data_IF_280666781809
#
_entry.id   IF_280666781809
#
_cell.length_a   1.000
_cell.length_b   1.000
_cell.length_c   1.000
_cell.angle_alpha   90.00
_cell.angle_beta   90.00
_cell.angle_gamma   90.00
#
_symmetry.space_group_name_H-M   'P 1'
#
loop_
_entity.id
_entity.type
_entity.pdbx_description
1 polymer ?
#
# COMPACT_ATOMS: atom_id res chain seq x y z
N UNK A 1 13.74 36.05 23.83
CA UNK A 1 14.57 35.43 22.78
C UNK A 1 15.11 34.06 22.63
N UNK A 2 15.03 33.09 24.08
CA UNK A 2 15.60 31.79 23.92
C UNK A 2 14.06 31.14 23.16
N UNK A 3 13.00 31.50 23.76
CA UNK A 3 11.77 30.93 23.16
C UNK A 3 11.68 31.15 21.25
N UNK A 4 11.91 32.45 21.30
CA UNK A 4 11.81 32.52 19.51
C UNK A 4 13.06 32.23 19.00
N UNK A 5 14.20 31.72 19.71
CA UNK A 5 14.94 30.74 18.63
C UNK A 5 14.76 29.84 18.71
N UNK A 6 14.09 28.72 19.30
CA UNK A 6 13.45 27.83 19.45
C UNK A 6 12.60 27.50 18.67
N UNK A 7 11.40 28.44 18.65
CA UNK A 7 10.21 28.28 17.89
C UNK A 7 10.90 28.28 16.13
N UNK A 8 11.33 28.83 16.29
CA UNK A 8 12.02 29.06 14.44
C UNK A 8 12.73 27.96 14.02
N UNK A 9 13.87 27.30 14.51
CA UNK A 9 14.13 26.27 14.90
C UNK A 9 13.27 24.80 14.58
N UNK A 10 12.33 24.91 15.31
CA UNK A 10 10.99 24.02 15.28
C UNK A 10 10.08 23.92 13.83
N UNK A 11 9.71 25.28 13.42
CA UNK A 11 9.25 25.30 12.26
C UNK A 11 10.15 25.17 11.20
N UNK A 12 11.45 25.30 11.11
CA UNK A 12 12.47 24.87 10.32
C UNK A 12 12.28 23.48 10.18
N UNK A 13 12.68 22.74 11.50
CA UNK A 13 12.91 21.29 11.39
C UNK A 13 11.43 20.85 10.83
N UNK A 14 10.84 21.02 11.14
CA UNK A 14 9.04 20.39 10.47
C UNK A 14 9.20 20.99 9.35
N UNK A 15 9.42 21.61 8.47
CA UNK A 15 9.45 21.98 7.49
C UNK A 15 10.72 20.56 6.78
N UNK A 16 11.56 20.54 7.23
CA UNK A 16 12.48 19.61 6.30
C UNK A 16 12.58 18.57 6.52
N UNK A 17 11.27 17.93 7.83
CA UNK A 17 10.83 16.85 7.81
C UNK A 17 9.87 16.30 6.99
N UNK A 18 8.94 17.54 7.03
CA UNK A 18 7.35 17.46 5.88
C UNK A 18 8.27 16.88 4.41
N UNK A 19 8.57 18.48 4.44
CA UNK A 19 9.64 17.73 2.71
C UNK A 19 10.32 16.55 2.42
N UNK A 20 11.00 16.27 3.35
CA UNK A 20 12.20 14.68 3.47
C UNK A 20 10.90 13.80 2.99
N UNK A 21 9.62 13.75 3.95
CA UNK A 21 8.79 12.96 3.89
C UNK A 21 7.66 12.47 2.64
N UNK A 22 7.07 13.80 2.53
CA UNK A 22 6.39 14.10 2.04
C UNK A 22 6.34 14.78 0.10
N UNK A 23 7.08 14.93 -0.18
CA UNK A 23 8.01 15.48 -1.26
C UNK A 23 8.00 14.40 -2.15
N UNK A 24 7.48 13.96 -3.59
CA UNK A 24 8.06 13.06 -4.48
C UNK A 24 9.59 13.32 -4.54
N UNK A 25 10.22 11.76 -3.93
CA UNK A 25 11.82 11.66 -3.94
C UNK A 25 12.34 10.92 -5.29
N UNK A 26 13.49 10.47 -5.23
CA UNK A 26 14.00 9.75 -5.86
C UNK A 26 13.40 8.20 -5.51
N UNK A 27 13.01 7.30 -6.09
CA UNK A 27 12.54 6.30 -5.98
C UNK A 27 14.51 5.47 -5.12
N UNK A 28 13.61 4.45 -4.09
CA UNK A 28 14.12 3.44 -3.42
C UNK A 28 14.14 2.31 -3.27
N UNK A 29 14.95 1.94 -4.63
CA UNK A 29 14.48 0.73 -5.07
C UNK A 29 14.58 -0.16 -3.93
N UNK A 30 13.79 -1.52 -4.03
CA UNK A 30 14.75 -2.96 -2.74
C UNK A 30 15.52 -3.05 -3.14
N UNK A 31 16.06 -3.22 -4.03
CA UNK A 31 17.56 -2.91 -4.08
C UNK A 31 18.67 -2.31 -3.37
N UNK A 32 19.15 -3.16 -2.11
CA UNK A 32 20.00 -2.36 -1.32
C UNK A 32 19.83 -1.92 -0.14
N UNK A 33 18.01 -2.23 0.15
CA UNK A 33 17.35 -2.14 1.53
C UNK A 33 17.75 -3.21 2.81
N UNK A 34 18.69 -3.17 3.27
CA UNK A 34 19.34 -3.81 4.25
C UNK A 34 19.46 -5.43 4.11
N UNK A 35 19.95 -5.97 4.94
CA UNK A 35 20.50 -7.23 5.54
C UNK A 35 19.12 -8.51 5.15
N UNK A 36 17.91 -8.05 5.57
CA UNK A 36 16.89 -8.63 5.56
C UNK A 36 16.08 -9.02 3.55
N UNK A 37 16.92 -7.69 2.87
CA UNK A 37 16.58 -8.52 1.35
C UNK A 37 17.97 -8.96 0.93
N UNK A 38 18.73 -9.13 1.92
CA UNK A 38 19.76 -9.62 1.03
C UNK A 38 19.66 -11.28 1.20
N UNK A 39 19.24 -11.19 2.01
CA UNK A 39 18.79 -13.15 2.70
C UNK A 39 17.64 -13.58 1.46
N UNK A 40 16.46 -12.51 1.14
CA UNK A 40 15.41 -13.56 -0.23
C UNK A 40 16.13 -12.94 -1.31
N UNK A 41 17.58 -12.15 -1.69
CA UNK A 41 17.60 -12.11 -3.04
C UNK A 41 17.58 -12.76 -4.56
N UNK A 42 17.85 -14.05 -3.93
CA UNK A 42 17.91 -15.10 -5.04
C UNK A 42 16.56 -15.54 -5.27
N UNK A 43 15.41 -15.41 -4.45
CA UNK A 43 13.74 -16.07 -4.62
C UNK A 43 13.50 -14.86 -5.07
N UNK A 44 13.64 -13.35 -5.23
CA UNK A 44 13.78 -12.49 -5.87
C UNK A 44 13.84 -12.49 -7.11
N UNK A 45 15.01 -12.23 -7.30
CA UNK A 45 15.73 -12.18 -8.80
C UNK A 45 14.95 -13.72 -9.79
N UNK A 46 14.59 -14.74 -9.21
CA UNK A 46 13.71 -15.42 -9.69
C UNK A 46 12.16 -15.18 -10.18
N UNK A 47 11.31 -14.75 -8.54
CA UNK A 47 10.55 -14.34 -9.25
C UNK A 47 10.50 -12.75 -10.38
N UNK A 48 11.61 -12.20 -10.34
CA UNK A 48 11.64 -10.55 -11.10
C UNK A 48 12.04 -11.48 -12.58
N UNK A 49 12.30 -12.33 -12.41
CA UNK A 49 12.70 -12.90 -14.27
C UNK A 49 11.44 -13.42 -14.72
N UNK A 50 10.82 -14.18 -14.06
CA UNK A 50 9.32 -14.83 -14.35
C UNK A 50 8.35 -13.63 -15.06
N UNK A 51 8.49 -12.66 -13.89
CA UNK A 51 7.46 -10.78 -14.65
C UNK A 51 7.98 -10.03 -15.52
N UNK A 52 9.64 -10.57 -15.63
CA UNK A 52 10.38 -10.01 -17.03
C UNK A 52 10.01 -10.76 -18.62
N UNK A 53 9.93 -12.10 -18.53
CA UNK A 53 8.90 -12.82 -19.38
C UNK A 53 7.64 -12.97 -19.57
N UNK A 54 7.06 -12.06 -19.33
CA UNK A 54 5.68 -11.73 -19.26
C UNK A 54 5.10 -10.36 -20.60
N UNK A 55 3.86 -10.95 -21.25
CA UNK A 55 3.60 -9.09 -22.04
C UNK A 55 3.44 -8.68 -20.59
N UNK A 56 3.67 -6.98 -21.07
CA UNK A 56 3.47 -5.81 -20.32
C UNK A 56 3.07 -4.96 -21.05
N UNK A 57 1.72 -4.29 -20.64
CA UNK A 57 0.75 -3.08 -21.09
C UNK A 57 1.68 -1.79 -19.84
N UNK A 58 1.96 -0.86 -21.09
CA UNK A 58 1.68 0.30 -19.86
C UNK A 58 0.14 0.90 -19.66
N UNK A 59 -0.36 1.45 -18.79
CA UNK A 59 -1.37 1.98 -19.31
C UNK A 59 -1.72 3.06 -18.04
N UNK A 60 -2.53 3.86 -18.21
CA UNK A 60 -2.55 5.21 -17.66
C UNK A 60 -4.04 5.46 -17.45
N UNK A 61 -4.08 6.38 -16.52
CA UNK A 61 -5.76 6.64 -15.88
C UNK A 61 -5.63 8.42 -15.36
N UNK A 62 -6.30 9.21 -15.72
CA UNK A 62 -6.69 10.29 -15.49
C UNK A 62 -7.64 10.73 -14.07
N UNK A 63 -6.66 10.57 -12.59
CA UNK A 63 -7.33 10.78 -11.58
C UNK A 63 -8.11 12.02 -11.09
N UNK A 64 -9.48 11.40 -10.45
CA UNK A 64 -10.42 12.60 -10.07
C UNK A 64 -9.76 14.45 -10.13
N UNK A 65 -8.98 14.31 -9.49
CA UNK A 65 -7.93 15.40 -9.29
C UNK A 65 -6.76 16.27 -10.49
N UNK A 66 -7.42 15.67 -11.45
CA UNK A 66 -6.53 15.71 -12.97
C UNK A 66 -5.43 15.06 -12.80
N UNK A 67 -4.75 14.86 -11.71
CA UNK A 67 -3.46 13.73 -12.07
C UNK A 67 -3.27 12.62 -12.62
N UNK A 68 -2.43 12.51 -13.83
CA UNK A 68 -2.06 11.08 -14.66
C UNK A 68 -1.33 10.53 -13.65
N UNK A 69 -2.09 9.05 -13.71
CA UNK A 69 -1.73 8.01 -13.01
C UNK A 69 -1.07 7.25 -14.18
N UNK A 70 -0.01 6.49 -13.99
CA UNK A 70 0.63 5.36 -14.36
C UNK A 70 0.59 3.82 -14.04
N UNK A 71 0.91 2.91 -15.04
CA UNK A 71 0.73 1.61 -13.74
C UNK A 71 1.13 0.41 -15.12
N UNK A 72 1.41 -0.70 -15.06
CA UNK A 72 1.95 -1.95 -15.89
C UNK A 72 0.67 -2.99 -15.84
N UNK A 73 0.46 -3.53 -16.50
CA UNK A 73 -0.73 -4.28 -16.79
C UNK A 73 -0.32 -5.82 -17.42
N UNK A 74 -0.26 -6.99 -16.78
CA UNK A 74 -0.03 -8.11 -17.14
C UNK A 74 -1.12 -9.30 -17.51
N UNK A 75 -1.84 -9.30 -19.10
CA UNK A 75 -2.95 -9.96 -19.20
C UNK A 75 -2.26 -11.16 -18.77
N UNK A 76 -3.60 -11.95 -18.62
CA UNK A 76 -3.39 -13.54 -17.91
C UNK A 76 -4.19 -14.30 -19.64
N UNK A 77 -3.81 -15.14 -19.65
CA UNK A 77 -4.44 -16.41 -20.59
C UNK A 77 -5.86 -16.22 -20.24
N UNK A 78 -6.79 -16.31 -20.48
CA UNK A 78 -8.29 -16.96 -19.92
C UNK A 78 -8.46 -15.93 -18.09
N UNK A 79 -7.72 -15.02 -17.79
CA UNK A 79 -7.93 -14.05 -16.73
C UNK A 79 -9.80 -14.55 -15.76
N UNK A 80 -9.39 -15.00 -15.15
CA UNK A 80 -10.52 -15.53 -14.23
C UNK A 80 -10.96 -14.21 -12.76
N UNK A 81 -10.41 -13.13 -13.20
CA UNK A 81 -9.93 -11.93 -11.98
C UNK A 81 -9.03 -10.98 -12.62
N UNK A 82 -9.02 -9.99 -11.32
CA UNK A 82 -8.04 -8.77 -11.97
C UNK A 82 -7.73 -8.34 -10.63
N UNK A 83 -6.27 -8.63 -10.18
CA UNK A 83 -5.33 -7.87 -9.26
C UNK A 83 -5.05 -6.85 -9.76
N UNK A 84 -5.23 -5.80 -8.18
CA UNK A 84 -4.76 -4.37 -8.36
C UNK A 84 -3.59 -4.51 -7.17
N UNK A 85 -2.47 -4.20 -7.29
CA UNK A 85 -1.26 -4.25 -6.59
C UNK A 85 -0.96 -2.66 -6.57
N UNK A 86 -1.00 -2.40 -4.79
CA UNK A 86 -0.55 -1.13 -4.51
C UNK A 86 0.75 -0.82 -3.44
N UNK A 87 2.21 -0.59 -4.13
CA UNK A 87 3.13 -0.46 -3.47
C UNK A 87 3.23 0.17 -2.45
N UNK A 88 4.20 -0.23 -1.51
CA UNK A 88 4.52 0.40 -0.56
C UNK A 88 5.53 2.42 -0.57
N UNK A 89 5.64 2.77 0.41
CA UNK A 89 6.29 4.49 0.22
C UNK A 89 7.80 4.14 -0.23
N UNK A 90 7.57 4.92 -1.04
CA UNK A 90 8.63 5.37 -2.24
C UNK A 90 9.29 4.11 -3.18
N UNK A 91 8.39 3.04 -3.32
CA UNK A 91 8.07 2.06 -4.24
C UNK A 91 7.53 2.52 -5.92
N UNK A 92 7.41 1.81 -6.60
CA UNK A 92 7.39 2.14 -8.04
C UNK A 92 6.76 0.32 -8.24
N UNK A 93 5.89 0.51 -9.60
CA UNK A 93 5.38 -0.74 -10.15
C UNK A 93 6.31 -1.98 -10.19
N UNK A 94 7.87 -1.32 -10.49
CA UNK A 94 8.56 -2.12 -10.69
C UNK A 94 9.22 -2.68 -9.36
N UNK A 95 9.21 -2.74 -8.21
CA UNK A 95 9.88 -3.38 -6.86
C UNK A 95 9.13 -4.32 -6.60
N UNK A 96 7.69 -4.38 -7.03
CA UNK A 96 6.73 -5.59 -6.57
C UNK A 96 6.62 -6.71 -7.31
N UNK A 97 7.89 -7.31 -8.27
CA UNK A 97 7.72 -8.32 -8.60
C UNK A 97 7.18 -9.81 -8.42
N UNK A 98 7.36 -9.71 -7.16
CA UNK A 98 7.42 -11.21 -6.58
C UNK A 98 6.26 -11.84 -6.14
N UNK A 99 5.14 -11.41 -6.04
CA UNK A 99 3.74 -11.68 -6.51
C UNK A 99 2.97 -11.83 -6.99
N UNK A 100 3.70 -11.16 -8.39
CA UNK A 100 3.53 -11.17 -10.11
C UNK A 100 3.13 -13.21 -10.03
N UNK A 101 3.70 -13.91 -9.93
CA UNK A 101 3.83 -15.45 -10.37
C UNK A 101 2.90 -15.87 -9.66
N UNK A 102 2.22 -15.81 -8.05
CA UNK A 102 1.77 -16.44 -7.83
C UNK A 102 0.22 -16.16 -8.50
N UNK A 103 -0.48 -14.75 -8.53
CA UNK A 103 -1.76 -14.33 -9.28
C UNK A 103 -1.34 -14.59 -10.92
N UNK A 104 -0.64 -14.51 -11.39
CA UNK A 104 -0.55 -14.77 -12.97
C UNK A 104 -0.66 -16.21 -13.67
N UNK A 105 0.24 -16.85 -12.69
CA UNK A 105 -0.14 -18.69 -12.94
C UNK A 105 -1.49 -18.76 -12.33
N UNK A 106 -2.42 -18.20 -11.81
CA UNK A 106 -3.91 -18.84 -11.19
C UNK A 106 -4.98 -17.81 -11.89
N UNK A 107 -4.14 -17.46 -13.06
CA UNK A 107 -5.19 -17.14 -14.12
C UNK A 107 -5.79 -15.81 -13.55
N UNK A 108 -5.05 -14.31 -13.03
CA UNK A 108 -5.48 -13.61 -12.89
C UNK A 108 -4.30 -12.13 -13.47
N UNK A 109 -4.68 -11.35 -14.17
CA UNK A 109 -4.41 -9.95 -14.44
C UNK A 109 -4.08 -9.47 -13.60
N UNK A 110 -3.00 -8.50 -13.85
CA UNK A 110 -2.50 -8.24 -12.62
C UNK A 110 -2.18 -6.34 -12.75
N UNK A 111 -2.23 -5.69 -12.43
CA UNK A 111 -2.07 -4.17 -12.83
C UNK A 111 -1.52 -3.82 -11.74
N UNK A 112 -0.22 -3.29 -11.88
CA UNK A 112 0.67 -2.71 -10.74
C UNK A 112 0.57 -1.16 -11.21
N UNK A 113 0.18 -0.47 -10.46
CA UNK A 113 -0.14 1.34 -10.38
C UNK A 113 1.51 1.51 -9.81
N UNK A 114 1.68 3.22 -10.41
CA UNK A 114 2.63 3.35 -9.85
C UNK A 114 1.77 4.00 -8.94
N UNK A 115 1.43 4.76 -7.57
CA UNK A 115 1.16 6.03 -7.18
C UNK A 115 1.27 7.01 -7.23
N UNK A 116 0.16 8.06 -7.20
CA UNK A 116 0.80 9.29 -7.00
C UNK A 116 2.09 9.64 -6.15
N UNK A 117 2.58 10.85 -6.97
CA UNK A 117 3.93 10.86 -6.48
C UNK A 117 5.30 10.29 -6.54
N UNK A 118 4.95 9.16 -7.20
CA UNK A 118 5.85 7.67 -7.08
C UNK A 118 6.05 7.51 -8.52
N UNK A 119 7.22 6.53 -9.25
CA UNK A 119 7.54 5.97 -10.71
C UNK A 119 7.08 7.32 -11.53
N UNK A 120 5.97 7.04 -12.38
CA UNK A 120 5.97 7.31 -13.70
C UNK A 120 4.42 8.30 -13.17
N UNK A 121 3.56 8.41 -12.27
CA UNK A 121 2.76 7.91 -12.19
C UNK A 121 2.95 10.29 -11.83
N UNK A 122 2.23 10.81 -11.94
CA UNK A 122 1.66 12.63 -11.87
C UNK A 122 1.81 12.86 -9.93
N UNK A 123 1.52 14.23 -9.51
CA UNK A 123 1.55 13.94 -8.26
C UNK A 123 3.18 14.87 -7.73
N UNK A 124 2.94 15.79 -7.22
CA UNK A 124 4.11 16.41 -5.96
C UNK A 124 4.14 15.60 -4.63
N UNK A 125 3.12 15.18 -3.76
CA UNK A 125 2.99 15.02 -2.77
C UNK A 125 2.76 13.73 -2.54
N UNK A 126 3.18 12.78 -1.86
CA UNK A 126 2.90 11.29 -0.82
C UNK A 126 1.95 12.22 0.24
N UNK A 127 0.76 11.42 0.08
CA UNK A 127 -0.34 11.45 0.60
C UNK A 127 -0.59 10.61 2.13
N UNK A 128 0.27 9.65 2.03
CA UNK A 128 0.29 8.31 3.15
C UNK A 128 -1.56 7.42 2.75
N UNK A 129 -1.84 7.31 1.76
CA UNK A 129 -3.20 6.33 1.49
C UNK A 129 -4.19 7.28 1.87
N UNK A 130 -4.30 8.91 1.87
CA UNK A 130 -5.24 9.73 2.18
C UNK A 130 -5.91 10.20 0.80
N UNK A 131 -4.95 10.72 -0.55
CA UNK A 131 -5.49 10.83 -1.62
C UNK A 131 -5.55 9.65 -2.69
N UNK A 132 -4.16 8.63 -2.28
CA UNK A 132 -3.91 7.38 -3.22
C UNK A 132 -5.28 6.47 -2.79
N UNK A 133 -6.06 6.51 -1.61
CA UNK A 133 -7.35 5.88 -1.55
C UNK A 133 -8.49 5.97 -2.60
N UNK A 134 -8.59 7.49 -3.39
CA UNK A 134 -9.46 8.10 -4.36
C UNK A 134 -8.54 7.17 -5.89
N UNK A 135 -7.32 7.24 -5.54
CA UNK A 135 -6.82 6.91 -7.03
C UNK A 135 -6.96 5.36 -7.07
N UNK A 136 -7.11 4.60 -5.89
CA UNK A 136 -7.37 3.07 -5.83
C UNK A 136 -8.99 2.77 -6.37
N UNK A 137 -9.84 3.74 -6.30
CA UNK A 137 -11.29 3.98 -6.63
C UNK A 137 -11.14 4.02 -8.01
N UNK A 138 -10.18 4.88 -8.65
CA UNK A 138 -10.05 5.61 -9.76
C UNK A 138 -9.61 4.55 -10.78
N UNK A 139 -8.40 3.81 -10.43
CA UNK A 139 -7.70 2.41 -10.90
C UNK A 139 -8.73 1.19 -11.18
N UNK A 140 -9.47 0.85 -9.82
CA UNK A 140 -10.76 -0.37 -9.62
C UNK A 140 -12.00 -0.21 -10.99
N UNK A 141 -12.28 1.03 -11.37
CA UNK A 141 -13.60 1.52 -12.32
C UNK A 141 -12.58 1.22 -13.71
N UNK A 142 -11.46 1.80 -13.97
CA UNK A 142 -10.40 1.94 -15.05
C UNK A 142 -10.69 0.42 -15.77
N UNK A 143 -9.94 -0.70 -14.18
CA UNK A 143 -9.91 -1.84 -14.69
C UNK A 143 -11.10 -2.64 -15.17
N UNK A 144 -12.27 -2.49 -14.08
CA UNK A 144 -13.46 -3.32 -14.42
C UNK A 144 -13.95 -2.87 -16.21
N UNK A 145 -14.00 -1.08 -16.31
CA UNK A 145 -14.61 -0.66 -17.26
C UNK A 145 -13.64 -0.71 -19.03
N UNK A 146 -12.34 -0.57 -18.81
CA UNK A 146 -11.24 -0.77 -19.58
C UNK A 146 -10.30 -1.97 -20.01
N UNK A 147 -9.81 -2.69 -18.92
CA UNK A 147 -9.01 -3.81 -19.16
C UNK A 147 -9.48 -5.30 -19.03
N UNK A 148 -10.88 -5.47 -18.15
CA UNK A 148 -10.67 -6.60 -18.25
C UNK A 148 -12.27 -6.65 -17.27
N UNK A 149 -13.53 -6.36 -17.89
CA UNK A 149 -14.84 -5.98 -18.16
C UNK A 149 -15.39 -7.24 -17.55
N UNK A 150 -15.87 -6.73 -16.18
CA UNK A 150 -16.91 -7.88 -15.93
C UNK A 150 -15.89 -8.96 -14.46
N UNK A 151 -14.93 -8.91 -14.77
CA UNK A 151 -14.12 -9.71 -14.13
C UNK A 151 -14.29 -9.00 -12.61
N UNK A 152 -14.30 -10.34 -11.38
CA UNK A 152 -13.81 -9.90 -10.17
C UNK A 152 -12.46 -9.20 -10.07
N UNK A 153 -12.33 -7.98 -9.38
CA UNK A 153 -10.78 -7.64 -8.65
C UNK A 153 -10.45 -7.78 -7.14
N UNK A 154 -9.52 -8.10 -6.97
CA UNK A 154 -8.71 -8.42 -5.82
C UNK A 154 -7.83 -6.93 -5.65
N UNK A 155 -8.15 -6.41 -3.98
CA UNK A 155 -6.93 -5.27 -4.13
C UNK A 155 -5.76 -5.50 -3.17
N UNK A 156 -4.60 -5.86 -3.49
CA UNK A 156 -3.67 -5.70 -2.94
C UNK A 156 -2.38 -4.71 -2.29
N UNK A 157 -2.24 -4.57 -1.13
CA UNK A 157 -1.26 -3.33 -0.92
C UNK A 157 -0.41 -4.13 0.21
N UNK A 158 1.09 -3.37 0.03
CA UNK A 158 1.94 -3.64 1.18
C UNK A 158 2.01 -1.99 1.68
N UNK A 159 2.24 -1.95 2.92
CA UNK A 159 3.04 -0.53 3.79
C UNK A 159 1.90 0.23 3.43
N UNK A 160 2.03 1.76 3.00
CA UNK A 160 1.66 2.22 2.70
C UNK A 160 0.03 1.95 1.58
N UNK A 161 0.65 1.02 0.62
CA UNK A 161 -0.17 0.34 -0.42
C UNK A 161 -1.13 -0.27 0.49
N UNK A 162 -0.75 -1.25 1.49
CA UNK A 162 -1.78 -1.84 1.92
C UNK A 162 -3.04 -0.72 2.83
N UNK A 163 -2.45 0.65 3.59
CA UNK A 163 -2.84 1.62 3.78
C UNK A 163 -3.83 2.28 3.01
N UNK A 164 -3.42 2.21 1.79
CA UNK A 164 -4.31 2.72 0.40
C UNK A 164 -5.33 1.96 0.24
N UNK A 165 -5.49 0.79 0.49
CA UNK A 165 -6.53 -0.56 -0.13
C UNK A 165 -7.55 -0.18 1.09
N UNK A 166 -6.53 -0.32 2.29
CA UNK A 166 -8.07 -0.25 3.75
C UNK A 166 -8.63 0.67 3.55
N UNK A 167 -8.46 2.31 2.97
CA UNK A 167 -9.00 3.11 3.27
C UNK A 167 -9.69 3.04 2.27
N UNK A 168 -9.43 2.82 0.92
CA UNK A 168 -10.03 2.92 -0.03
C UNK A 168 -11.69 1.75 -0.10
N UNK A 169 -11.81 1.38 0.88
CA UNK A 169 -12.98 0.43 1.74
C UNK A 169 -14.13 1.13 2.34
N UNK A 170 -13.60 2.15 3.05
CA UNK A 170 -15.06 3.19 3.38
C UNK A 170 -15.26 3.96 2.22
N UNK A 171 -14.59 4.22 0.86
CA UNK A 171 -15.50 4.68 -0.49
C UNK A 171 -16.33 3.26 -0.73
N UNK A 172 -17.43 4.32 -1.76
CA UNK A 172 -18.78 2.93 -2.61
C UNK A 172 -17.50 2.11 -3.60
N UNK A 173 -17.22 1.20 -3.04
CA UNK A 173 -16.53 0.84 -4.10
C UNK A 173 -17.45 -0.41 -5.29
N UNK A 174 -17.30 -0.50 -6.51
CA UNK A 174 -17.88 -1.28 -7.35
C UNK A 174 -18.18 -3.10 -6.68
N UNK A 175 -19.13 -3.16 -6.97
CA UNK A 175 -19.46 -4.82 -6.22
C UNK A 175 -18.58 -6.42 -7.34
N UNK A 176 -17.84 -5.48 -8.10
CA UNK A 176 -16.41 -6.68 -8.46
C UNK A 176 -15.03 -6.66 -7.61
N UNK A 177 -15.20 -5.65 -6.38
CA UNK A 177 -14.61 -6.13 -5.68
C UNK A 177 -14.39 -7.06 -5.05
N UNK A 178 -14.06 -8.09 -4.87
CA UNK A 178 -14.53 -9.34 -4.05
C UNK A 178 -13.29 -9.86 -2.80
N UNK A 179 -12.06 -9.24 -2.66
CA UNK A 179 -11.09 -9.30 -1.66
C UNK A 179 -10.42 -8.04 -1.52
N UNK A 180 -9.39 -8.02 -0.45
CA UNK A 180 -8.32 -7.34 -0.03
C UNK A 180 -7.28 -8.16 0.97
N UNK A 181 -6.31 -8.30 0.42
CA UNK A 181 -4.75 -8.00 0.81
C UNK A 181 -4.16 -7.19 1.54
N UNK A 182 -3.98 -7.19 2.70
CA UNK A 182 -3.03 -5.86 3.25
C UNK A 182 -2.07 -6.85 4.27
N UNK A 183 -0.92 -6.52 3.72
CA UNK A 183 0.72 -6.97 4.31
C UNK A 183 1.03 -5.57 4.99
N UNK A 184 1.06 -5.62 6.39
CA UNK A 184 2.07 -4.67 7.38
C UNK A 184 1.87 -2.82 6.65
N UNK A 185 0.56 -2.91 6.57
CA UNK A 185 -0.31 -1.26 6.82
C UNK A 185 0.00 -0.47 8.40
N UNK A 186 -0.21 0.77 8.11
CA UNK A 186 -0.58 1.24 9.21
C UNK A 186 -1.97 1.73 9.68
N UNK A 187 -2.29 2.19 10.93
CA UNK A 187 -3.34 2.61 11.09
C UNK A 187 -3.74 4.19 10.91
N UNK A 188 -2.82 5.16 10.80
CA UNK A 188 -2.99 6.45 10.02
C UNK A 188 -1.63 6.79 9.43
N UNK A 189 -1.95 7.76 8.43
CA UNK A 189 -0.49 8.92 8.57
C UNK A 189 -0.28 9.11 9.78
N UNK A 190 -1.06 10.00 10.81
CA UNK A 190 -1.00 10.43 11.69
C UNK A 190 0.17 9.51 12.64
N UNK A 191 -0.22 8.52 12.89
CA UNK A 191 0.10 7.40 14.02
C UNK A 191 1.56 6.99 13.31
N UNK A 192 1.64 6.94 12.04
CA UNK A 192 2.95 6.36 11.55
C UNK A 192 4.27 7.66 11.17
N UNK A 193 3.96 8.39 11.09
CA UNK A 193 5.06 9.54 11.28
C UNK A 193 4.79 10.13 12.56
N UNK A 194 4.45 10.06 13.93
CA UNK A 194 4.58 9.89 14.84
C UNK A 194 5.42 9.01 15.56
N UNK A 195 4.56 7.32 15.06
CA UNK A 195 6.16 6.49 15.53
C UNK A 195 7.47 6.41 14.75
N UNK A 196 7.88 6.98 13.37
CA UNK A 196 8.92 7.53 12.84
C UNK A 196 9.76 8.53 13.68
N UNK A 197 8.90 9.83 14.26
CA UNK A 197 10.03 11.09 14.90
C UNK A 197 10.29 10.29 15.94
N UNK A 198 9.17 9.11 17.02
CA UNK A 198 9.75 8.92 18.05
C UNK A 198 10.90 7.87 18.15
N UNK A 199 10.42 6.82 16.79
CA UNK A 199 11.92 5.65 16.77
C UNK A 199 13.30 5.86 16.20
N UNK A 200 12.69 6.44 14.74
CA UNK A 200 13.98 7.01 13.83
C UNK A 200 15.06 7.89 14.47
N UNK A 201 13.94 9.41 14.19
CA UNK A 201 14.68 10.61 15.18
C UNK A 201 14.90 10.46 16.42
N UNK A 202 14.19 9.79 17.31
CA UNK A 202 14.36 9.88 18.47
C UNK A 202 14.37 11.50 19.38
N UNK A 203 12.89 11.43 18.61
CA UNK A 203 12.53 13.05 19.56
C UNK A 203 10.60 13.09 19.55
N UNK A 204 11.05 13.87 20.42
CA UNK A 204 9.28 14.30 20.86
C UNK A 204 8.52 14.28 20.17
N UNK A 205 7.52 13.68 20.08
CA UNK A 205 6.55 13.95 18.85
C UNK A 205 5.76 15.43 18.52
N UNK A 206 5.83 15.76 20.21
CA UNK A 206 5.14 17.54 20.26
C UNK A 206 6.73 18.58 20.10
N UNK A 207 6.90 19.70 19.41
CA UNK A 207 5.55 20.37 18.56
C UNK A 207 5.56 19.55 17.19
N UNK A 208 6.57 19.12 16.60
CA UNK A 208 7.08 18.70 15.29
C UNK A 208 6.13 18.06 14.81
N UNK A 209 5.42 16.99 15.15
CA UNK A 209 4.30 16.34 14.56
C UNK A 209 3.01 17.22 13.99
N UNK A 210 2.72 18.07 14.95
CA UNK A 210 1.26 19.31 14.85
C UNK A 210 2.06 20.77 13.93
N UNK A 211 2.88 20.58 13.94
CA UNK A 211 3.67 21.06 12.64
C UNK A 211 3.97 20.64 11.01
N UNK A 212 4.12 19.20 11.01
CA UNK A 212 4.10 18.36 9.83
C UNK A 212 2.83 18.70 9.44
N UNK A 213 2.16 18.18 10.42
CA UNK A 213 0.50 18.41 9.89
C UNK A 213 0.35 19.65 9.67
N UNK A 214 0.07 20.39 9.57
CA UNK A 214 0.10 21.81 9.33
C UNK A 214 0.44 21.59 7.99
N UNK A 215 1.72 21.90 7.86
CA UNK A 215 2.53 21.66 6.54
C UNK A 215 1.77 20.78 5.62
N UNK A 216 1.23 19.37 5.84
CA UNK A 216 1.05 18.51 4.95
C UNK A 216 -0.84 19.07 4.78
N UNK A 217 -1.37 19.78 5.61
CA UNK A 217 -2.78 20.83 5.16
C UNK A 217 -2.22 21.95 3.91
N UNK A 218 -1.22 22.49 4.91
CA UNK A 218 -1.10 23.69 3.36
C UNK A 218 -0.49 23.31 2.01
N UNK A 219 0.69 22.17 1.87
CA UNK A 219 1.00 21.72 0.61
C UNK A 219 0.46 20.66 -0.09
N UNK A 220 0.10 20.21 0.83
CA UNK A 220 -0.65 18.46 -0.08
C UNK A 220 -2.28 18.87 0.15
N UNK A 221 -2.40 18.90 0.82
CA UNK A 221 -3.93 19.33 0.91
C UNK A 221 -4.42 17.99 1.65
N UNK A 222 -4.01 17.48 2.79
CA UNK A 222 -4.14 16.49 3.23
C UNK A 222 -4.42 17.06 4.78
N UNK A 223 -4.81 16.18 5.84
CA UNK A 223 -5.17 16.09 7.28
C UNK A 223 -4.67 14.99 7.47
N UNK A 224 -3.80 14.71 8.56
CA UNK A 224 -3.07 13.58 8.80
C UNK A 224 -3.63 12.46 9.51
N UNK A 225 -4.92 13.55 10.57
CA UNK A 225 -5.71 12.82 11.52
C UNK A 225 -6.98 12.21 10.63
N UNK A 226 -7.57 12.65 9.41
CA UNK A 226 -8.59 13.03 8.45
C UNK A 226 -9.08 11.40 8.36
N UNK A 227 -7.98 10.52 8.08
CA UNK A 227 -8.15 9.28 7.75
C UNK A 227 -8.02 7.93 8.05
N UNK A 228 -8.42 7.23 8.97
CA UNK A 228 -7.84 5.92 10.29
C UNK A 228 -8.52 4.78 9.46
N UNK A 229 -7.11 3.49 9.03
CA UNK A 229 -7.97 2.47 8.39
C UNK A 229 -8.71 1.60 9.62
N UNK A 230 -8.29 2.02 10.87
CA UNK A 230 -9.27 1.11 11.54
C UNK A 230 -10.98 1.55 11.42
N UNK A 231 -11.05 2.84 11.42
CA UNK A 231 -12.14 3.55 11.47
C UNK A 231 -13.05 2.99 10.01
N UNK A 232 -12.16 2.74 8.70
CA UNK A 232 -12.43 2.30 7.48
C UNK A 232 -12.74 0.97 7.70
N UNK A 233 -11.94 0.39 8.69
CA UNK A 233 -12.62 -1.84 8.41
C UNK A 233 -14.00 -1.80 9.65
N UNK A 234 -14.33 -0.27 10.47
CA UNK A 234 -15.51 -0.80 11.36
C UNK A 234 -16.60 -0.43 10.26
N UNK A 235 -17.01 -0.08 9.28
CA UNK A 235 -17.54 0.12 8.17
C UNK A 235 -17.57 -0.79 7.08
N UNK A 236 -16.61 -1.78 6.59
CA UNK A 236 -16.28 -2.35 6.12
C UNK A 236 -17.24 -3.58 6.67
N UNK A 237 -18.11 -3.78 6.21
CA UNK A 237 -18.90 -5.20 6.86
C UNK A 237 -19.14 -6.47 5.70
N UNK A 238 -18.30 -5.90 4.25
CA UNK A 238 -18.69 -7.00 3.09
C UNK A 238 -17.48 -7.64 2.03
N UNK A 239 -16.47 -6.57 1.89
CA UNK A 239 -15.17 -6.87 1.47
C UNK A 239 -14.17 -7.86 2.42
N UNK A 240 -13.82 -9.05 2.37
CA UNK A 240 -13.35 -10.09 2.74
C UNK A 240 -11.77 -9.20 2.63
N UNK A 241 -11.24 -9.52 4.19
CA UNK A 241 -9.66 -8.45 4.10
C UNK A 241 -8.78 -10.02 4.77
N UNK A 242 -7.68 -9.91 4.24
CA UNK A 242 -6.45 -11.37 4.16
C UNK A 242 -5.28 -9.91 4.94
N UNK A 243 -5.41 -10.21 6.07
CA UNK A 243 -4.10 -9.58 7.12
C UNK A 243 -2.51 -10.41 6.89
N UNK A 244 -1.81 -9.62 6.74
CA UNK A 244 -0.49 -10.53 6.64
C UNK A 244 0.57 -9.39 7.84
N UNK A 245 1.52 -9.78 8.53
CA UNK A 245 2.45 -8.73 9.24
C UNK A 245 3.34 -9.38 9.63
N UNK A 246 5.01 -8.99 9.41
CA UNK A 246 6.05 -9.85 10.21
C UNK A 246 5.35 -9.64 11.71
N UNK A 247 5.87 -10.13 12.56
CA UNK A 247 6.33 -9.98 14.22
C UNK A 247 7.69 -9.29 14.43
N UNK A 248 8.62 -8.72 13.43
CA UNK A 248 10.04 -8.36 13.69
C UNK A 248 10.09 -6.82 12.83
N UNK A 249 8.66 -6.66 12.67
CA UNK A 249 8.62 -4.66 11.65
C UNK A 249 8.67 -3.88 12.67
N UNK A 250 9.97 -3.05 12.80
CA UNK A 250 10.01 -1.85 12.84
C UNK A 250 9.76 -0.73 12.47
N UNK A 251 9.29 -0.85 11.06
CA UNK A 251 9.12 0.17 10.06
C UNK A 251 7.43 0.72 10.76
N UNK A 252 6.59 -0.87 10.53
CA UNK A 252 4.85 -0.09 10.80
C UNK A 252 4.93 -1.10 11.81
N UNK A 253 4.82 -0.99 12.85
CA UNK A 253 4.59 -2.05 14.17
C UNK A 253 3.85 -2.98 13.82
N UNK A 254 3.81 -4.42 14.13
CA UNK A 254 2.65 -5.37 13.99
C UNK A 254 1.46 -4.79 14.36
N UNK A 255 1.65 -4.16 15.45
CA UNK A 255 0.58 -3.97 16.68
C UNK A 255 -0.68 -2.69 15.48
N UNK A 256 -0.52 -2.18 14.36
CA UNK A 256 -1.12 -1.65 13.50
C UNK A 256 -1.67 -2.75 12.66
N UNK A 257 -1.39 -3.30 11.98
CA UNK A 257 -2.05 -4.42 11.60
C UNK A 257 -3.08 -5.28 12.00
N UNK A 258 -2.55 -5.64 13.48
CA UNK A 258 -3.65 -6.37 14.71
C UNK A 258 -4.80 -5.78 14.97
N UNK A 259 -4.69 -4.11 15.24
CA UNK A 259 -5.62 -3.14 15.17
C UNK A 259 -6.79 -2.82 14.24
N UNK A 260 -6.08 -3.20 13.35
CA UNK A 260 -7.22 -2.92 11.54
C UNK A 260 -7.68 -4.50 11.73
N UNK A 261 -6.84 -5.42 11.74
CA UNK A 261 -7.66 -6.79 12.13
C UNK A 261 -8.62 -7.16 12.97
N UNK A 262 -8.24 -6.29 13.63
CA UNK A 262 -9.74 -6.61 15.16
C UNK A 262 -10.90 -5.19 14.50
N UNK A 263 -10.67 -4.15 14.27
CA UNK A 263 -11.61 -3.35 13.95
C UNK A 263 -12.56 -3.59 12.53
N UNK A 264 -11.91 -4.61 11.84
CA UNK A 264 -12.23 -5.51 10.41
C UNK A 264 -13.69 -6.18 11.10
N UNK A 265 -14.94 -5.90 10.80
CA UNK A 265 -16.34 -6.36 10.36
C UNK A 265 -16.64 -7.51 9.44
N UNK A 266 -16.00 -6.95 8.05
CA UNK A 266 -15.96 -8.22 7.08
C UNK A 266 -15.60 -9.64 7.69
N UNK A 267 -15.61 -10.60 6.51
CA UNK A 267 -15.16 -11.91 6.88
C UNK A 267 -13.68 -11.62 7.02
N UNK A 268 -12.52 -11.87 7.65
CA UNK A 268 -11.08 -12.19 8.12
C UNK A 268 -10.11 -12.82 8.10
N UNK A 269 -8.64 -12.71 7.61
CA UNK A 269 -7.69 -13.85 8.17
C UNK A 269 -6.43 -12.83 8.54
N UNK A 270 -5.91 -13.44 9.72
CA UNK A 270 -4.61 -13.08 9.92
C UNK A 270 -3.27 -13.75 9.78
N UNK A 271 -2.82 -13.46 9.17
CA UNK A 271 -1.17 -14.22 9.49
C UNK A 271 -0.13 -13.17 9.65
N UNK A 272 0.44 -13.72 10.66
CA UNK A 272 1.53 -13.53 11.12
C UNK A 272 2.93 -14.59 11.08
N UNK A 273 4.22 -13.83 10.71
CA UNK A 273 5.01 -14.16 10.43
C UNK A 273 6.38 -13.41 11.14
N UNK A 274 7.45 -14.18 10.84
CA UNK A 274 8.59 -13.78 11.69
C UNK A 274 9.74 -12.62 10.94
N UNK A 275 8.73 -11.88 10.11
CA UNK A 275 9.73 -11.18 8.89
C UNK A 275 9.96 -9.88 9.30
N UNK A 276 10.43 -9.43 9.01
CA UNK A 276 10.67 -7.60 8.88
C UNK A 276 10.17 -6.92 8.25
N UNK A 277 9.62 -5.73 7.84
CA UNK A 277 8.94 -4.86 6.96
C UNK A 277 9.00 -5.41 5.76
N UNK A 278 7.81 -5.37 5.21
CA UNK A 278 6.88 -5.67 3.79
C UNK A 278 8.02 -7.18 3.11
N UNK A 279 8.25 -8.06 4.17
CA UNK A 279 9.06 -9.21 3.87
C UNK A 279 8.17 -10.64 4.23
N UNK A 280 7.24 -10.26 4.81
CA UNK A 280 6.04 -11.62 4.97
C UNK A 280 6.01 -12.75 4.01
N UNK A 281 5.58 -11.90 2.58
CA UNK A 281 5.80 -12.97 1.76
C UNK A 281 7.09 -14.01 1.35
N UNK A 282 8.13 -13.06 1.55
CA UNK A 282 9.35 -13.51 1.07
C UNK A 282 10.05 -15.27 2.18
N UNK A 283 9.52 -14.50 3.25
CA UNK A 283 10.16 -15.21 4.15
C UNK A 283 8.94 -16.38 4.98
N UNK A 284 7.58 -16.59 4.35
CA UNK A 284 7.05 -17.68 4.84
C UNK A 284 6.45 -17.81 3.38
N UNK A 285 6.88 -18.00 2.25
CA UNK A 285 6.50 -17.97 1.37
C UNK A 285 5.03 -18.97 0.94
N UNK A 286 5.47 -20.33 1.21
CA UNK A 286 4.70 -21.57 1.07
C UNK A 286 3.21 -21.64 1.95
N UNK A 287 3.48 -20.81 3.09
CA UNK A 287 2.87 -20.74 4.23
C UNK A 287 1.55 -19.37 3.75
N UNK A 288 2.32 -18.49 3.35
CA UNK A 288 1.60 -17.03 2.65
C UNK A 288 0.67 -17.69 1.57
N UNK A 289 1.12 -18.05 0.44
CA UNK A 289 0.54 -18.57 -0.39
C UNK A 289 -0.52 -19.72 -0.32
N UNK A 290 -0.52 -20.22 0.62
CA UNK A 290 -1.30 -21.46 0.60
C UNK A 290 -2.31 -20.71 1.18
N UNK A 291 -2.52 -20.36 2.77
CA UNK A 291 -3.18 -19.49 3.40
C UNK A 291 -4.39 -18.28 2.33
N UNK A 292 -3.22 -17.74 1.55
CA UNK A 292 -3.87 -16.37 0.67
C UNK A 292 -4.63 -17.32 -0.40
N UNK A 293 -4.59 -18.17 -1.08
CA UNK A 293 -5.15 -19.47 -1.52
C UNK A 293 -6.48 -19.83 -1.50
N UNK A 294 -6.79 -20.18 -0.27
CA UNK A 294 -8.15 -20.72 0.44
C UNK A 294 -8.58 -19.82 1.03
N UNK A 295 -8.20 -18.58 0.84
CA UNK A 295 -8.85 -17.27 1.44
C UNK A 295 -9.48 -16.66 0.19
N UNK A 296 -8.85 -16.58 -1.10
CA UNK A 296 -9.26 -16.05 -2.42
C UNK A 296 -10.08 -17.00 -3.22
N UNK A 297 -9.98 -18.14 -3.08
CA UNK A 297 -11.12 -19.20 -3.38
C UNK A 297 -12.04 -18.83 -2.73
N UNK A 298 -12.24 -18.89 -1.33
CA UNK A 298 -13.44 -18.50 -0.79
C UNK A 298 -13.82 -17.43 -0.89
N UNK A 299 -13.56 -16.20 -1.47
CA UNK A 299 -14.08 -15.12 -2.01
C UNK A 299 -14.70 -15.20 -3.53
N UNK A 300 -13.80 -15.78 -4.25
CA UNK A 300 -14.06 -15.62 -5.91
C UNK A 300 -15.12 -17.00 -6.02
N UNK A 301 -15.53 -18.19 -5.42
CA UNK A 301 -16.52 -19.09 -5.22
C UNK A 301 -18.13 -19.09 -5.28
N UNK A 302 -18.23 -17.31 -4.68
CA UNK A 302 -19.06 -16.91 -3.95
C UNK A 302 -19.85 -16.36 -5.61
N UNK A 303 -19.64 -16.55 -6.47
CA UNK A 303 -19.99 -16.08 -8.23
C UNK A 303 -20.98 -16.95 -8.88
N UNK A 304 -20.61 -18.02 -8.45
CA UNK A 304 -21.76 -19.08 -9.44
C UNK A 304 -22.96 -19.45 -8.96
#
# INVERSE_FOLDING_TARGET
LIVGVWAAFEIVFSAIVFFAAFRRGKKRGVEGTGEAYMLFEPLYREEKQYADGLEKREVSVTARDGTTLKGDFYPAPNARATLLYFHGYRGTSADFCFCIRFFHSRGFNVLLPDQRAHGRSGGKYICFGVKERFDCLDWIKFAGETLAQGLPVVLDGISMGCTTVLLATELDLPDQVKAVVADCGFTSAWEQIKHTIKTNMRLPAFPSLYLVSLFARIFAGIRLRGCDTRKAMEKNTTVPVFFATGTRDRVVPPEMTKQNYEACRAPKMLLLTEAAHGMSYLAAKAEYEKQLEDFLEGCLKQID
#
